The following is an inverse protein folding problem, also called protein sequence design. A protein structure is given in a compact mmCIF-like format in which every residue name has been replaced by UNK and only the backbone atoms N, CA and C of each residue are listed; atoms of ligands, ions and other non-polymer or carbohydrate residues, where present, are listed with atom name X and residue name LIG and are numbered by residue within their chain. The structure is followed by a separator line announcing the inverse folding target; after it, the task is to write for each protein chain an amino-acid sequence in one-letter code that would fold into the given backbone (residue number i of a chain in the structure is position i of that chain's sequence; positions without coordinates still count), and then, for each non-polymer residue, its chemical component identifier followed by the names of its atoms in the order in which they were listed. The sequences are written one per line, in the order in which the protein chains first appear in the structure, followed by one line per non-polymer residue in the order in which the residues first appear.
data_IF_653092637751
#
_entry.id   IF_653092637751
#
_cell.length_a   1.000
_cell.length_b   1.000
_cell.length_c   1.000
_cell.angle_alpha   90.00
_cell.angle_beta   90.00
_cell.angle_gamma   90.00
#
_symmetry.space_group_name_H-M   'P 1'
#
loop_
_entity.id
_entity.type
_entity.pdbx_description
1 polymer ?
#
# COMPACT_ATOMS: atom_id res chain seq x y z
N UNK A 1 -8.24 23.08 -3.32
CA UNK A 1 -8.27 21.81 -4.23
C UNK A 1 -9.48 21.16 -3.59
N UNK A 2 -9.63 20.48 -2.20
CA UNK A 2 -10.61 20.08 -1.59
C UNK A 2 -12.03 20.03 -2.49
N UNK A 3 -12.48 21.62 -2.32
CA UNK A 3 -13.55 22.42 -2.93
C UNK A 3 -13.56 21.91 -4.27
N UNK A 4 -12.64 21.60 -4.86
CA UNK A 4 -12.67 21.41 -6.66
C UNK A 4 -12.63 19.35 -6.78
N UNK A 5 -12.16 19.04 -5.75
CA UNK A 5 -12.52 17.51 -5.87
C UNK A 5 -14.02 17.17 -5.39
N UNK A 6 -14.49 17.88 -4.14
CA UNK A 6 -15.97 17.90 -3.74
C UNK A 6 -16.88 17.87 -4.80
N UNK A 7 -16.78 18.89 -5.49
CA UNK A 7 -17.38 19.41 -6.76
C UNK A 7 -17.32 18.78 -7.80
N UNK A 8 -16.21 18.35 -8.19
CA UNK A 8 -15.64 17.74 -9.64
C UNK A 8 -15.56 16.20 -9.46
N UNK A 9 -14.40 15.47 -8.37
CA UNK A 9 -14.11 14.36 -7.88
C UNK A 9 -15.43 13.34 -7.46
N UNK A 10 -16.45 12.62 -8.05
CA UNK A 10 -17.11 11.87 -7.83
C UNK A 10 -16.65 10.84 -8.92
N UNK A 11 -16.22 9.81 -8.20
CA UNK A 11 -15.56 8.29 -8.53
C UNK A 11 -16.66 8.30 -10.09
N UNK A 12 -18.19 8.31 -9.72
CA UNK A 12 -18.66 7.60 -10.99
C UNK A 12 -18.88 8.46 -12.65
N UNK A 13 -18.27 9.74 -12.42
CA UNK A 13 -18.17 10.64 -13.15
C UNK A 13 -17.16 10.87 -13.65
N UNK A 14 -16.37 10.29 -12.83
CA UNK A 14 -14.25 10.18 -13.77
C UNK A 14 -14.22 8.77 -14.60
N UNK A 15 -14.78 7.65 -14.12
CA UNK A 15 -14.94 5.95 -14.68
C UNK A 15 -16.19 5.89 -15.10
N UNK A 16 -16.88 6.52 -15.10
CA UNK A 16 -18.43 5.68 -15.71
C UNK A 16 -19.17 4.96 -14.77
N UNK A 17 -20.17 4.17 -15.11
CA UNK A 17 -20.69 3.33 -14.50
C UNK A 17 -20.06 2.32 -13.81
N UNK A 18 -20.58 1.50 -12.62
CA UNK A 18 -20.15 0.24 -11.74
C UNK A 18 -20.07 -0.53 -12.69
N UNK A 19 -20.49 -1.00 -13.93
CA UNK A 19 -20.53 -2.28 -14.54
C UNK A 19 -19.34 -2.15 -15.50
N UNK A 20 -18.14 -1.90 -15.74
CA UNK A 20 -17.27 -1.47 -16.16
C UNK A 20 -16.24 -2.94 -15.80
N UNK A 21 -15.61 -3.69 -16.30
CA UNK A 21 -14.60 -4.59 -15.84
C UNK A 21 -13.35 -4.03 -15.53
N UNK A 22 -13.25 -4.48 -14.10
CA UNK A 22 -12.51 -4.36 -13.00
C UNK A 22 -11.06 -4.60 -13.26
N UNK A 23 -10.15 -4.50 -14.23
CA UNK A 23 -8.79 -4.16 -14.93
C UNK A 23 -9.28 -2.99 -15.85
N UNK A 24 -10.05 -2.18 -16.44
CA UNK A 24 -10.31 -0.62 -17.20
C UNK A 24 -10.06 0.06 -15.76
N UNK A 25 -11.18 -0.45 -14.87
CA UNK A 25 -11.24 0.67 -13.45
C UNK A 25 -9.87 0.91 -13.01
N UNK A 26 -8.88 -0.46 -12.90
CA UNK A 26 -7.52 0.04 -12.22
C UNK A 26 -6.74 0.49 -13.36
N UNK A 27 -6.71 0.37 -15.06
CA UNK A 27 -5.88 1.10 -15.35
C UNK A 27 -6.27 2.72 -15.09
N UNK A 28 -7.48 3.07 -15.38
CA UNK A 28 -7.78 4.20 -15.39
C UNK A 28 -7.58 5.26 -14.13
N UNK A 29 -7.86 4.34 -12.92
CA UNK A 29 -7.23 4.70 -11.25
C UNK A 29 -5.66 5.04 -11.59
N UNK A 30 -4.93 3.96 -12.27
CA UNK A 30 -3.35 4.27 -12.50
C UNK A 30 -3.31 5.64 -13.09
N UNK A 31 -3.88 6.05 -14.28
CA UNK A 31 -4.10 7.02 -15.09
C UNK A 31 -4.10 8.47 -14.57
N UNK A 32 -4.84 8.02 -13.75
CA UNK A 32 -5.34 9.17 -12.84
C UNK A 32 -4.22 9.55 -11.72
N UNK A 33 -3.69 8.79 -11.09
CA UNK A 33 -2.35 9.15 -10.20
C UNK A 33 -1.19 9.29 -10.97
N UNK A 34 -0.62 8.85 -12.16
CA UNK A 34 0.56 8.79 -13.28
C UNK A 34 0.16 10.89 -13.66
N UNK A 35 -1.17 10.88 -13.90
CA UNK A 35 -1.38 12.62 -14.33
C UNK A 35 -1.00 13.05 -13.82
N UNK A 36 -1.64 12.87 -12.03
CA UNK A 36 -1.18 14.16 -11.18
C UNK A 36 0.30 14.20 -10.70
N UNK A 37 1.25 12.84 -10.44
CA UNK A 37 2.47 12.94 -10.50
C UNK A 37 3.01 13.38 -11.72
N UNK A 38 2.67 13.33 -12.78
CA UNK A 38 3.30 14.48 -14.12
C UNK A 38 3.11 15.59 -14.15
N UNK A 39 1.56 15.95 -13.78
CA UNK A 39 1.31 17.31 -13.51
C UNK A 39 2.29 18.32 -12.39
N UNK A 40 2.53 17.75 -11.55
CA UNK A 40 3.03 18.46 -10.41
C UNK A 40 4.54 17.64 -9.75
N UNK A 41 5.06 17.36 -10.60
CA UNK A 41 6.77 16.54 -10.78
C UNK A 41 7.58 17.71 -10.13
N UNK A 42 7.79 18.94 -10.63
CA UNK A 42 8.16 20.62 -9.71
C UNK A 42 8.10 20.30 -8.51
N UNK A 43 6.92 19.62 -8.10
CA UNK A 43 6.17 19.92 -6.53
C UNK A 43 5.96 19.06 -5.83
N UNK A 44 6.62 18.25 -5.29
CA UNK A 44 6.56 16.81 -4.33
C UNK A 44 5.37 17.01 -3.65
N UNK A 45 5.70 18.33 -3.07
CA UNK A 45 4.55 18.15 -2.14
C UNK A 45 3.03 18.11 -2.18
N UNK A 46 3.11 18.79 -3.60
CA UNK A 46 1.45 18.96 -4.10
C UNK A 46 1.32 18.07 -4.24
N UNK A 47 2.28 16.85 -5.07
CA UNK A 47 1.73 15.38 -5.64
C UNK A 47 0.96 14.76 -4.43
N UNK A 48 1.78 14.54 -3.65
CA UNK A 48 1.37 13.70 -1.99
C UNK A 48 -0.09 14.55 -1.31
N UNK A 49 -0.08 15.79 -1.00
CA UNK A 49 -1.48 16.34 -1.22
C UNK A 49 -2.46 16.06 -1.51
N UNK A 50 -2.62 15.79 -3.04
CA UNK A 50 -3.42 15.74 -3.95
C UNK A 50 -3.67 14.50 -3.88
N UNK A 51 -2.29 13.25 -3.92
CA UNK A 51 -2.82 11.84 -4.17
C UNK A 51 -3.51 11.38 -2.74
N UNK A 52 -3.58 12.10 -1.07
CA UNK A 52 -4.00 11.97 -0.39
C UNK A 52 -5.06 12.46 0.39
N UNK A 53 -5.31 13.50 -0.76
CA UNK A 53 -6.92 13.99 -0.58
C UNK A 53 -7.92 12.79 -1.39
N UNK A 54 -7.01 12.66 -2.49
CA UNK A 54 -8.31 11.80 -3.64
C UNK A 54 -8.43 10.30 -2.96
N UNK A 55 -7.67 9.91 -2.09
CA UNK A 55 -7.39 8.23 -1.47
C UNK A 55 -8.82 8.74 -0.65
N UNK A 56 -8.77 9.76 0.18
CA UNK A 56 -9.60 9.95 1.41
C UNK A 56 -11.24 10.02 0.98
N UNK A 57 -11.39 10.44 -0.19
CA UNK A 57 -12.56 10.54 -1.16
C UNK A 57 -12.92 9.28 -2.01
N UNK A 58 -11.73 8.49 -1.86
CA UNK A 58 -12.12 6.87 -2.87
C UNK A 58 -12.39 7.37 -4.17
N UNK A 59 -11.58 8.19 -4.67
CA UNK A 59 -11.28 8.29 -5.88
C UNK A 59 -10.30 7.26 -6.54
N UNK A 60 -9.38 6.04 -5.54
CA UNK A 60 -8.93 5.47 -6.50
C UNK A 60 -8.33 4.31 -4.91
N UNK A 61 -7.88 3.00 -5.51
CA UNK A 61 -7.97 2.23 -4.00
C UNK A 61 -6.79 2.54 -3.41
N UNK A 62 -5.80 2.19 -2.87
CA UNK A 62 -4.64 2.00 -1.97
C UNK A 62 -3.83 1.14 -2.81
N UNK A 63 -4.18 -0.05 -3.66
CA UNK A 63 -3.81 -0.53 -4.39
C UNK A 63 -3.42 -0.07 -5.44
N UNK A 64 -3.82 1.14 -6.16
CA UNK A 64 -3.99 1.67 -7.12
C UNK A 64 -1.76 2.61 -6.82
N UNK A 65 -1.85 3.14 -5.87
CA UNK A 65 -1.04 3.77 -4.74
C UNK A 65 0.36 2.84 -5.21
N UNK A 66 0.19 1.43 -4.43
CA UNK A 66 1.10 0.75 -4.44
C UNK A 66 1.63 0.37 -5.53
N UNK A 67 0.58 -0.30 -6.47
CA UNK A 67 1.18 -0.66 -8.07
C UNK A 67 1.66 1.04 -9.11
N UNK A 68 1.49 2.36 -8.67
CA UNK A 68 2.52 3.14 -8.93
C UNK A 68 3.71 3.27 -8.45
N UNK A 69 3.88 3.26 -7.53
CA UNK A 69 5.16 3.02 -6.54
C UNK A 69 6.23 2.09 -7.58
N UNK A 70 5.62 1.47 -7.92
CA UNK A 70 6.96 0.31 -9.08
C UNK A 70 6.61 0.54 -10.54
N UNK A 71 6.14 2.27 -11.04
CA UNK A 71 5.93 2.11 -12.44
C UNK A 71 7.31 2.86 -12.56
N UNK A 72 8.05 3.10 -14.12
CA UNK A 72 9.07 3.58 -14.59
C UNK A 72 9.33 5.04 -13.89
N UNK A 73 7.32 5.92 -14.19
CA UNK A 73 7.78 7.24 -13.63
C UNK A 73 8.37 7.52 -12.10
N UNK A 74 7.92 6.54 -11.78
CA UNK A 74 8.03 6.39 -9.81
C UNK A 74 9.19 6.03 -9.19
N UNK A 75 9.60 4.98 -10.34
CA UNK A 75 11.36 4.19 -9.84
C UNK A 75 12.09 5.27 -10.20
N UNK A 76 12.19 5.91 -11.20
CA UNK A 76 12.77 7.08 -11.30
C UNK A 76 13.70 7.75 -10.34
N UNK A 77 12.26 8.16 -9.04
CA UNK A 77 12.88 9.11 -8.18
C UNK A 77 12.58 8.63 -6.64
N UNK A 78 13.26 7.07 -6.58
CA UNK A 78 13.67 6.47 -5.65
C UNK A 78 14.35 7.03 -4.26
N UNK A 79 15.30 7.76 -5.34
CA UNK A 79 16.01 8.75 -4.19
C UNK A 79 15.42 9.81 -3.63
N UNK A 80 14.31 10.42 -4.62
CA UNK A 80 13.27 11.10 -3.10
C UNK A 80 12.78 10.59 -2.25
N UNK A 81 12.68 11.08 -1.29
CA UNK A 81 11.91 10.60 -0.20
C UNK A 81 10.46 10.74 -0.05
N UNK A 82 9.76 11.61 -0.96
CA UNK A 82 8.44 11.60 -1.10
C UNK A 82 7.62 10.56 -1.78
N UNK A 83 7.85 9.66 -2.90
CA UNK A 83 7.78 8.24 -3.20
C UNK A 83 7.18 7.73 -1.92
N UNK A 84 8.00 7.43 -1.23
CA UNK A 84 8.31 6.68 0.19
C UNK A 84 6.96 7.36 1.02
N UNK A 85 7.17 8.25 1.07
CA UNK A 85 6.12 9.36 2.07
C UNK A 85 4.51 9.17 1.17
N UNK A 86 4.30 9.28 0.14
CA UNK A 86 3.27 8.52 -0.21
C UNK A 86 2.41 7.20 -0.19
N UNK A 87 3.58 6.11 -0.10
CA UNK A 87 3.21 5.15 0.10
C UNK A 87 3.11 4.64 1.85
N UNK A 88 3.95 5.63 2.41
CA UNK A 88 3.71 4.98 4.22
C UNK A 88 2.66 5.77 4.54
N UNK A 89 2.26 6.73 3.78
CA UNK A 89 0.56 7.60 3.99
C UNK A 89 -0.74 6.43 3.44
N UNK A 90 -0.55 6.35 2.29
CA UNK A 90 -1.43 5.41 2.08
C UNK A 90 -1.63 3.74 2.67
N UNK A 91 -0.41 3.35 3.36
CA UNK A 91 -0.40 2.08 3.93
C UNK A 91 -0.92 2.76 5.49
N UNK A 92 -0.47 3.94 5.90
CA UNK A 92 -1.20 4.49 7.47
C UNK A 92 -2.73 4.37 7.34
N UNK A 93 -2.84 4.77 6.13
CA UNK A 93 -4.08 5.45 6.09
C UNK A 93 -5.78 3.75 6.14
N UNK A 94 -4.92 2.88 5.71
CA UNK A 94 -5.62 1.22 5.39
C UNK A 94 -5.37 0.92 7.38
N UNK A 95 -4.60 0.91 7.63
CA UNK A 95 -3.54 0.32 8.68
C UNK A 95 -5.16 1.35 10.21
N UNK A 96 -4.93 3.05 9.89
CA UNK A 96 -5.73 3.21 10.99
C UNK A 96 -7.11 3.42 10.56
N UNK A 97 -7.49 2.80 9.45
CA UNK A 97 -9.02 2.34 9.28
C UNK A 97 -8.79 1.10 10.18
N UNK A 98 -8.05 0.24 9.90
CA UNK A 98 -8.37 -1.15 10.78
C UNK A 98 -8.62 -1.16 12.27
N UNK A 99 -7.65 0.10 13.05
CA UNK A 99 -7.54 0.99 14.02
C UNK A 99 -9.20 1.03 14.56
N UNK A 100 -9.74 2.06 13.90
CA UNK A 100 -11.13 2.68 13.89
C UNK A 100 -11.90 1.44 14.40
N UNK A 101 -12.15 0.72 13.29
CA UNK A 101 -12.99 -0.83 13.67
C UNK A 101 -12.37 -1.66 14.79
N UNK A 102 -11.31 -1.81 14.95
CA UNK A 102 -11.28 -2.59 16.09
C UNK A 102 -11.57 -1.41 17.29
N UNK A 103 -11.92 -0.34 17.28
CA UNK A 103 -11.95 0.35 18.67
C UNK A 103 -13.89 0.85 18.46
N UNK A 104 -14.35 0.11 17.63
CA UNK A 104 -15.75 0.05 17.44
C UNK A 104 -16.13 -0.90 18.18
N UNK A 105 -15.40 -2.39 17.55
CA UNK A 105 -15.87 -3.67 18.24
C UNK A 105 -15.69 -3.22 19.83
N UNK A 106 -14.58 -3.06 20.51
CA UNK A 106 -14.22 -2.94 21.78
C UNK A 106 -14.87 -2.33 22.54
N UNK A 107 -15.99 -0.95 21.88
CA UNK A 107 -17.21 -0.26 22.85
C UNK A 107 -18.08 -1.11 22.40
N UNK A 108 -18.35 -1.77 21.56
CA UNK A 108 -19.90 -2.91 21.09
C UNK A 108 -19.71 -3.65 21.89
N UNK A 109 -18.87 -4.35 22.36
CA UNK A 109 -18.60 -5.49 23.22
C UNK A 109 -18.31 -4.85 24.56
N UNK A 110 -17.89 -4.08 25.34
CA UNK A 110 -18.32 -3.39 26.54
C UNK A 110 -19.00 -4.01 27.47
N UNK A 111 -19.61 -4.07 28.64
CA UNK A 111 -20.33 -4.57 29.71
C UNK A 111 -21.40 -2.98 29.69
N UNK A 112 -22.79 -3.26 29.26
CA UNK A 112 -23.25 -1.61 29.26
C UNK A 112 -24.31 -1.80 30.45
N UNK A 113 -24.12 -0.82 31.32
CA UNK A 113 -24.92 -0.30 32.48
C UNK A 113 -26.36 -0.42 32.39
N UNK A 114 -27.03 -0.60 32.98
CA UNK A 114 -28.62 -1.47 33.05
C UNK A 114 -29.82 -0.09 32.34
N UNK A 115 -29.15 0.96 32.16
CA UNK A 115 -29.72 2.20 31.92
C UNK A 115 -29.77 2.74 30.37
N UNK A 116 -29.30 1.62 29.56
CA UNK A 116 -28.70 1.70 28.13
C UNK A 116 -29.10 0.77 27.28
N UNK A 117 -29.96 0.08 27.90
CA UNK A 117 -30.99 -0.96 27.06
C UNK A 117 -32.19 -0.29 26.15
N UNK A 118 -32.16 1.27 26.18
CA UNK A 118 -33.34 1.58 25.65
C UNK A 118 -33.23 2.32 24.23
N UNK A 119 -31.67 1.81 23.61
CA UNK A 119 -30.83 2.29 22.75
C UNK A 119 -31.06 1.57 21.55
N UNK A 120 -31.95 1.54 20.60
CA UNK A 120 -32.26 0.63 19.34
C UNK A 120 -30.86 0.85 18.01
N UNK A 121 -29.97 1.63 18.60
CA UNK A 121 -29.00 1.90 17.91
C UNK A 121 -27.70 0.86 18.25
N UNK A 122 -28.02 -0.52 18.08
CA UNK A 122 -26.81 -1.47 18.62
C UNK A 122 -26.17 -1.79 17.66
N UNK A 123 -24.90 -1.59 17.48
CA UNK A 123 -24.11 -1.98 16.33
C UNK A 123 -24.17 -3.05 15.85
N UNK A 124 -23.95 -3.16 14.98
CA UNK A 124 -23.91 -4.82 14.28
C UNK A 124 -22.31 -5.02 14.26
N UNK A 125 -22.30 -5.70 15.26
CA UNK A 125 -20.83 -6.43 15.59
C UNK A 125 -20.38 -7.59 14.47
N UNK A 126 -21.19 -8.36 13.72
CA UNK A 126 -20.54 -8.87 13.18
C UNK A 126 -20.66 -8.15 11.58
N UNK A 127 -21.08 -7.35 11.63
CA UNK A 127 -20.39 -6.28 9.83
C UNK A 127 -19.69 -5.67 10.55
N UNK A 128 -19.44 -5.47 11.77
CA UNK A 128 -17.90 -4.60 12.22
C UNK A 128 -16.52 -5.43 12.02
N UNK A 129 -16.87 -6.85 12.41
CA UNK A 129 -16.44 -7.49 12.28
C UNK A 129 -15.35 -8.12 10.71
N UNK A 130 -16.73 -8.44 10.25
CA UNK A 130 -16.40 -8.62 8.60
C UNK A 130 -15.74 -7.71 8.11
N UNK A 131 -16.25 -6.08 8.24
CA UNK A 131 -15.75 -4.99 7.43
C UNK A 131 -14.33 -4.54 8.14
N UNK A 132 -13.29 -5.07 9.53
CA UNK A 132 -12.23 -5.00 9.84
C UNK A 132 -11.25 -6.46 9.56
N UNK A 133 -11.88 -7.05 8.86
CA UNK A 133 -11.39 -8.54 8.18
C UNK A 133 -10.79 -8.82 7.23
N UNK A 134 -11.81 -7.68 6.38
CA UNK A 134 -11.44 -6.99 4.69
C UNK A 134 -10.73 -5.95 4.98
N UNK A 135 -10.57 -5.16 5.73
CA UNK A 135 -9.25 -4.14 5.69
C UNK A 135 -8.27 -4.81 5.96
N UNK A 136 -7.95 -6.10 7.34
CA UNK A 136 -6.90 -7.02 7.29
C UNK A 136 -6.69 -7.45 5.84
N UNK A 137 -7.13 -8.02 5.30
CA UNK A 137 -7.11 -8.49 4.33
C UNK A 137 -6.22 -8.04 3.18
N UNK A 138 -7.30 -6.67 2.62
CA UNK A 138 -6.11 -5.34 2.44
C UNK A 138 -5.46 -5.39 2.43
N UNK A 139 -5.08 -4.39 3.64
CA UNK A 139 -3.28 -4.50 3.99
C UNK A 139 -2.75 -5.54 3.75
N UNK A 140 -2.74 -6.94 3.66
CA UNK A 140 -1.68 -7.85 3.77
C UNK A 140 -1.80 -8.27 2.60
N UNK A 141 -2.84 -8.18 1.35
CA UNK A 141 -2.93 -8.34 -0.21
C UNK A 141 -2.03 -6.86 -0.80
N UNK A 142 -1.92 -6.07 -0.10
CA UNK A 142 -0.98 -5.03 -0.34
C UNK A 142 0.62 -4.75 -0.08
N UNK A 143 0.73 -5.43 1.25
CA UNK A 143 1.87 -5.73 1.56
C UNK A 143 2.64 -7.26 0.55
N UNK A 144 1.70 -7.97 0.09
CA UNK A 144 2.33 -8.85 -1.01
C UNK A 144 2.42 -8.05 -2.40
N UNK A 145 1.77 -7.41 -2.65
CA UNK A 145 1.91 -6.56 -4.03
C UNK A 145 3.40 -5.47 -3.43
N UNK A 146 4.01 -5.34 -2.68
CA UNK A 146 4.80 -4.69 -2.37
C UNK A 146 6.55 -5.49 -2.50
N UNK A 147 6.53 -6.43 -1.66
CA UNK A 147 7.18 -7.10 -1.60
C UNK A 147 7.38 -8.09 -3.17
N UNK A 148 6.53 -8.32 -3.35
CA UNK A 148 6.34 -8.49 -5.06
C UNK A 148 6.90 -7.32 -6.03
N UNK A 149 6.84 -5.67 -5.72
CA UNK A 149 7.00 -4.96 -6.50
C UNK A 149 8.33 -4.36 -6.32
N UNK A 150 8.89 -4.59 -5.02
CA UNK A 150 10.15 -4.48 -4.45
C UNK A 150 11.31 -5.44 -4.93
N UNK A 151 10.96 -6.88 -5.10
CA UNK A 151 12.14 -8.07 -5.69
C UNK A 151 12.04 -7.59 -7.31
N UNK A 152 10.76 -7.51 -8.14
CA UNK A 152 11.08 -7.10 -9.67
C UNK A 152 11.86 -5.86 -9.80
N UNK A 153 11.51 -4.40 -9.27
CA UNK A 153 12.53 -3.76 -9.38
C UNK A 153 14.13 -3.36 -9.29
N UNK A 154 14.29 -4.21 -8.11
CA UNK A 154 15.45 -4.03 -7.80
C UNK A 154 16.09 -5.21 -8.74
N UNK A 155 15.26 -6.43 -9.07
CA UNK A 155 16.06 -7.38 -10.06
C UNK A 155 16.30 -6.20 -11.37
N UNK A 156 15.72 -5.64 -12.14
CA UNK A 156 15.49 -5.12 -13.26
C UNK A 156 16.99 -4.25 -13.19
N UNK A 157 17.17 -3.36 -12.41
CA UNK A 157 18.44 -2.46 -11.85
C UNK A 157 19.49 -3.16 -12.05
N UNK A 158 19.47 -4.14 -11.56
CA UNK A 158 20.75 -5.07 -11.32
C UNK A 158 21.18 -5.37 -12.63
N UNK A 159 19.88 -6.16 -13.67
CA UNK A 159 20.40 -6.83 -14.90
C UNK A 159 20.40 -5.28 -16.08
N UNK A 160 20.32 -4.20 -15.86
CA UNK A 160 20.49 -2.80 -16.12
C UNK A 160 22.12 -2.26 -16.18
N UNK A 161 22.31 -2.64 -15.17
CA UNK A 161 23.21 -2.35 -14.31
C UNK A 161 24.36 -3.37 -15.03
N UNK A 162 24.07 -4.46 -14.97
CA UNK A 162 24.88 -5.60 -15.61
C UNK A 162 25.16 -5.44 -17.15
N UNK A 163 24.27 -4.69 -17.62
CA UNK A 163 24.58 -4.56 -19.03
C UNK A 163 25.15 -3.29 -19.32
N UNK A 164 25.33 -2.57 -18.58
CA UNK A 164 26.20 -1.34 -18.99
C UNK A 164 27.36 -1.19 -18.17
N UNK A 165 27.64 -2.05 -17.58
CA UNK A 165 28.80 -2.69 -17.05
C UNK A 165 29.25 -1.65 -15.83
N UNK A 166 28.25 -0.99 -14.85
CA UNK A 166 27.85 -0.26 -13.71
C UNK A 166 27.88 -0.96 -12.53
N UNK A 167 28.26 -0.18 -11.32
CA UNK A 167 28.19 -1.09 -10.34
C UNK A 167 25.98 -0.78 -9.77
N UNK A 168 25.55 -1.80 -9.24
CA UNK A 168 24.08 -1.44 -8.82
C UNK A 168 24.27 -0.97 -7.85
N UNK A 169 25.06 -1.08 -7.04
CA UNK A 169 25.01 -0.57 -5.51
C UNK A 169 25.63 1.05 -4.95
N UNK A 170 23.93 1.87 -5.79
CA UNK A 170 24.39 3.28 -5.87
C UNK A 170 22.83 3.61 -4.81
N UNK A 171 23.03 5.11 -4.52
CA UNK A 171 21.55 5.61 -4.05
C UNK A 171 20.20 4.89 -4.28
N UNK A 172 20.12 4.59 -5.39
CA UNK A 172 18.51 4.25 -5.96
C UNK A 172 18.61 2.66 -5.06
N UNK A 173 19.35 1.96 -5.06
CA UNK A 173 19.45 0.56 -4.92
C UNK A 173 19.14 0.64 -3.28
N UNK A 174 20.06 1.09 -2.43
CA UNK A 174 20.37 1.50 -1.24
C UNK A 174 18.66 2.49 -0.83
N UNK A 175 18.41 3.30 -1.19
CA UNK A 175 16.94 3.33 -1.14
C UNK A 175 15.68 2.34 -0.85
N UNK A 176 15.63 1.52 -2.35
CA UNK A 176 14.95 0.63 -2.41
C UNK A 176 15.25 -0.72 -1.14
N UNK A 177 16.44 -0.84 -1.04
CA UNK A 177 16.55 -2.02 0.23
C UNK A 177 16.44 -1.49 1.13
N UNK A 178 16.57 -0.69 1.74
CA UNK A 178 16.00 0.39 2.96
C UNK A 178 14.22 0.60 3.23
N UNK A 179 14.02 0.62 2.45
CA UNK A 179 12.23 0.69 2.19
C UNK A 179 11.72 -0.44 2.52
N UNK A 180 12.29 -1.34 1.56
CA UNK A 180 11.77 -2.53 1.73
C UNK A 180 11.74 -3.57 3.09
N UNK A 181 12.96 -2.95 3.95
CA UNK A 181 13.10 -2.93 5.24
C UNK A 181 12.24 -2.73 5.96
N UNK A 182 12.31 -1.54 6.22
CA UNK A 182 11.27 -0.54 6.89
C UNK A 182 10.04 -0.67 7.17
N UNK A 183 9.50 -1.22 5.51
CA UNK A 183 7.99 -1.77 5.41
C UNK A 183 7.95 -3.05 6.31
N UNK A 184 8.95 -3.74 6.46
CA UNK A 184 8.46 -5.23 6.85
C UNK A 184 8.46 -4.94 8.31
N UNK A 185 9.56 -3.95 8.87
CA UNK A 185 9.22 -3.99 10.24
C UNK A 185 8.38 -2.84 10.78
N UNK A 186 7.68 -2.01 9.95
CA UNK A 186 6.65 -1.09 10.56
C UNK A 186 5.23 -1.86 10.28
N UNK A 187 5.26 -2.91 9.38
CA UNK A 187 3.80 -3.98 9.16
C UNK A 187 4.32 -5.10 9.71
N UNK A 188 4.91 -5.27 11.07
CA UNK A 188 5.22 -6.33 11.13
C UNK A 188 3.98 -7.92 11.60
N UNK A 189 3.06 -7.69 11.92
CA UNK A 189 1.64 -7.98 12.74
C UNK A 189 1.13 -8.15 11.25
N UNK A 190 0.52 -7.20 10.20
CA UNK A 190 -0.01 -7.69 9.10
C UNK A 190 0.50 -8.50 7.96
N UNK A 191 2.25 -8.42 8.11
CA UNK A 191 2.83 -9.65 7.42
C UNK A 191 2.66 -10.84 7.59
N UNK A 192 2.73 -11.16 8.61
CA UNK A 192 2.54 -12.78 9.60
C UNK A 192 2.34 -13.83 8.48
N UNK A 193 0.83 -13.50 8.43
CA UNK A 193 -0.13 -14.03 7.60
C UNK A 193 0.25 -14.31 5.90
N UNK A 194 1.47 -13.70 5.56
CA UNK A 194 1.71 -13.47 4.44
C UNK A 194 3.25 -14.24 4.29
N UNK A 195 3.73 -14.49 4.82
CA UNK A 195 5.53 -14.58 5.05
C UNK A 195 5.62 -16.20 4.02
N UNK A 196 4.64 -16.79 4.35
CA UNK A 196 4.80 -18.05 3.52
C UNK A 196 4.47 -17.90 1.93
N UNK A 197 3.55 -17.19 1.62
CA UNK A 197 2.76 -16.93 0.59
C UNK A 197 3.90 -16.25 -0.25
N UNK A 198 4.66 -15.27 0.33
CA UNK A 198 6.27 -14.34 -0.31
C UNK A 198 7.04 -15.33 -0.24
N UNK A 199 7.56 -16.20 0.87
CA UNK A 199 8.83 -17.35 0.72
C UNK A 199 8.35 -18.10 -0.49
N UNK A 200 7.01 -18.72 -0.85
CA UNK A 200 6.99 -19.32 -2.08
C UNK A 200 7.02 -18.91 -3.39
N UNK A 201 6.04 -18.10 -3.20
CA UNK A 201 5.78 -17.17 -4.70
C UNK A 201 6.80 -16.13 -5.05
N UNK A 202 7.22 -15.37 -3.98
CA UNK A 202 8.66 -14.38 -4.55
C UNK A 202 9.98 -14.73 -4.13
N UNK A 203 10.33 -14.89 -2.89
CA UNK A 203 11.78 -15.69 -3.17
C UNK A 203 12.03 -16.62 -2.95
N UNK A 204 11.19 -17.39 -3.83
CA UNK A 204 11.89 -19.05 -3.86
C UNK A 204 12.85 -19.06 -4.68
N UNK A 205 13.84 -20.01 -4.58
CA UNK A 205 15.56 -20.17 -5.64
C UNK A 205 14.07 -20.37 -6.84
N UNK A 206 12.95 -21.10 -7.13
CA UNK A 206 12.92 -21.14 -8.81
C UNK A 206 12.19 -19.64 -9.02
N UNK A 207 11.71 -18.82 -8.29
CA UNK A 207 10.96 -17.38 -8.98
C UNK A 207 12.20 -16.61 -9.16
N UNK A 208 13.78 -16.85 -9.23
CA UNK A 208 14.53 -15.91 -9.68
C UNK A 208 14.78 -14.42 -8.92
N UNK A 209 14.62 -14.87 -7.40
CA UNK A 209 14.20 -13.78 -6.31
C UNK A 209 15.79 -13.18 -6.30
N UNK A 210 15.89 -11.59 -6.47
CA UNK A 210 16.94 -11.10 -6.23
C UNK A 210 17.65 -11.44 -4.94
N UNK A 211 19.15 -11.69 -4.67
CA UNK A 211 19.61 -12.13 -3.77
C UNK A 211 19.80 -11.26 -2.38
N UNK A 212 19.99 -10.07 -2.31
CA UNK A 212 19.93 -8.49 -1.79
C UNK A 212 18.26 -8.52 -1.25
N UNK A 213 17.66 -8.48 -2.13
CA UNK A 213 16.05 -8.75 -1.60
C UNK A 213 15.54 -9.84 -1.04
N UNK A 214 16.19 -10.99 -1.04
CA UNK A 214 15.96 -12.42 -0.46
C UNK A 214 16.51 -12.30 0.84
N UNK A 215 17.82 -11.71 1.01
CA UNK A 215 18.69 -11.41 2.45
C UNK A 215 17.70 -10.34 3.49
N UNK A 216 16.98 -9.28 3.09
CA UNK A 216 16.39 -8.49 3.57
C UNK A 216 14.63 -8.47 3.91
N UNK A 217 14.38 -9.84 2.80
CA UNK A 217 13.28 -10.66 3.39
C UNK A 217 13.40 -11.63 4.72
N UNK A 218 14.59 -12.47 4.17
CA UNK A 218 15.05 -12.98 5.43
C UNK A 218 15.10 -12.45 7.19
N UNK A 219 15.46 -11.30 6.81
CA UNK A 219 15.98 -10.42 8.00
C UNK A 219 14.82 -10.29 8.71
N UNK A 220 13.75 -9.63 7.31
CA UNK A 220 12.51 -9.08 8.41
C UNK A 220 11.97 -10.31 9.09
N UNK A 221 11.65 -11.36 8.04
CA UNK A 221 11.31 -13.28 8.74
C UNK A 221 12.12 -13.57 10.37
N UNK A 222 13.33 -13.28 10.30
CA UNK A 222 14.00 -13.95 11.37
C UNK A 222 13.73 -12.70 12.65
N UNK A 223 12.98 -11.37 12.29
CA UNK A 223 12.83 -10.80 13.41
C UNK A 223 11.14 -11.02 13.88
N UNK A 224 10.71 -12.20 13.19
CA UNK A 224 9.28 -12.57 13.69
C UNK A 224 9.59 -14.11 14.73
N UNK A 225 10.87 -14.50 14.59
CA UNK A 225 11.36 -15.66 15.43
C UNK A 225 11.99 -15.43 16.66
N UNK A 226 12.22 -13.80 16.93
CA UNK A 226 13.03 -13.81 18.15
C UNK A 226 12.51 -12.88 18.62
N UNK A 227 11.10 -13.52 19.09
CA UNK A 227 10.16 -11.79 19.94
C UNK A 227 9.14 -12.66 20.56
#
# INVERSE_FOLDING_TARGET
MRLLLEKYGKRNELFGSEDQPAEETDADELILVKTVASVWLKSPQHIGLILNAMLRQGLFRPSTIVTWVFTPDAVQQYSWPYVWEILNDTLKFVQDAIRAKSRQLELASAPRSSDDRDNEDMPDVAALEDGRKRLQDELRQLLVLLFRGFNRVITEHKAECDSEGSDPRDNWFRSALLQMQAVGHRYRVPLENALDELQLEVFSVSSSADVDATKIFQLVRESYRSA
#
